data_IF_129297928077
#
_entry.id   IF_129297928077
#
_cell.length_a   1.000
_cell.length_b   1.000
_cell.length_c   1.000
_cell.angle_alpha   90.00
_cell.angle_beta   90.00
_cell.angle_gamma   90.00
#
_symmetry.space_group_name_H-M   'P 1'
#
loop_
_entity.id
_entity.type
_entity.pdbx_description
1 polymer ?
#
# COMPACT_ATOMS: atom_id res chain seq x y z
N UNK A 1 9.06 17.81 -16.44
CA UNK A 1 9.96 18.28 -15.07
C UNK A 1 8.22 18.44 -14.21
N UNK A 2 7.73 17.53 -13.71
CA UNK A 2 6.85 17.23 -12.54
C UNK A 2 6.94 18.37 -11.25
N UNK A 3 6.23 19.14 -11.30
CA UNK A 3 6.20 20.19 -9.89
C UNK A 3 5.63 18.93 -8.83
N UNK A 4 6.46 19.01 -8.14
CA UNK A 4 6.32 18.73 -6.69
C UNK A 4 6.18 19.79 -5.75
N UNK A 5 4.62 19.92 -6.06
CA UNK A 5 3.97 20.94 -5.06
C UNK A 5 4.06 20.58 -4.04
N UNK A 6 5.05 21.65 -3.00
CA UNK A 6 5.37 21.63 -2.10
C UNK A 6 4.01 21.70 -1.37
N UNK A 7 3.17 20.63 -0.23
CA UNK A 7 1.50 20.61 0.50
C UNK A 7 1.92 21.83 0.93
N UNK A 8 0.38 22.19 0.88
CA UNK A 8 0.43 24.13 1.40
C UNK A 8 -0.15 23.92 2.47
N UNK A 9 0.33 24.70 4.03
CA UNK A 9 0.06 24.82 5.25
C UNK A 9 -0.91 24.03 5.54
N UNK A 10 -1.88 24.46 4.81
CA UNK A 10 -3.55 23.60 5.18
C UNK A 10 -3.40 22.34 4.85
N UNK A 11 -3.01 21.33 3.95
CA UNK A 11 -2.85 20.24 3.77
C UNK A 11 -2.20 19.86 4.80
N UNK A 12 -0.55 20.31 5.42
CA UNK A 12 -0.18 19.66 6.04
C UNK A 12 -0.91 19.66 7.69
N UNK A 13 -1.55 20.39 7.51
CA UNK A 13 -2.50 20.65 9.03
C UNK A 13 -3.44 19.11 8.83
N UNK A 14 -3.91 19.50 7.75
CA UNK A 14 -4.93 18.29 7.73
C UNK A 14 -4.58 16.99 7.67
N UNK A 15 -3.32 16.76 7.27
CA UNK A 15 -2.54 15.50 6.89
C UNK A 15 -2.26 15.19 8.47
N UNK A 16 -1.32 16.12 9.28
CA UNK A 16 -1.40 15.71 11.13
C UNK A 16 -2.67 15.71 11.70
N UNK A 17 -3.28 16.45 11.37
CA UNK A 17 -4.74 15.83 12.05
C UNK A 17 -5.60 14.46 12.07
N UNK A 18 -4.91 14.36 10.60
CA UNK A 18 -5.93 12.81 10.35
C UNK A 18 -4.92 11.68 11.44
N UNK A 19 -3.45 11.67 10.74
CA UNK A 19 -2.18 11.43 11.34
C UNK A 19 -3.09 10.94 12.89
N UNK A 20 -3.24 11.95 13.71
CA UNK A 20 -3.20 11.84 15.41
C UNK A 20 -5.19 11.27 15.23
N UNK A 21 -5.85 11.61 14.94
CA UNK A 21 -6.78 10.89 14.65
C UNK A 21 -7.03 9.31 14.62
N UNK A 22 -6.33 8.97 13.14
CA UNK A 22 -6.13 7.34 13.38
C UNK A 22 -5.60 7.08 14.81
N UNK A 23 -4.41 7.40 14.92
CA UNK A 23 -3.41 7.04 16.08
C UNK A 23 -4.46 6.71 17.44
N UNK A 24 -5.29 8.07 17.85
CA UNK A 24 -6.59 7.62 19.04
C UNK A 24 -7.33 6.47 18.75
N UNK A 25 -7.88 6.83 17.64
CA UNK A 25 -9.14 5.32 17.33
C UNK A 25 -7.98 4.25 17.53
N UNK A 26 -7.04 3.84 16.92
CA UNK A 26 -5.78 2.52 17.38
C UNK A 26 -5.91 2.56 18.55
N UNK A 27 -5.59 3.14 19.34
CA UNK A 27 -5.20 3.46 20.92
C UNK A 27 -6.41 2.63 21.94
N UNK A 28 -7.64 2.84 21.30
CA UNK A 28 -9.01 2.52 21.46
C UNK A 28 -9.10 1.04 21.84
N UNK A 29 -8.09 0.15 20.51
CA UNK A 29 -8.28 -1.06 20.41
C UNK A 29 -7.46 -2.01 20.90
N UNK A 30 -7.39 -3.85 21.53
CA UNK A 30 -6.66 -4.86 21.54
C UNK A 30 -5.64 -4.58 20.76
N UNK A 31 -4.55 -4.81 21.11
CA UNK A 31 -3.20 -5.08 20.60
C UNK A 31 -3.67 -6.70 19.81
N UNK A 32 -4.10 -7.52 20.56
CA UNK A 32 -4.93 -8.85 20.21
C UNK A 32 -5.71 -8.54 18.63
N UNK A 33 -6.33 -7.55 18.83
CA UNK A 33 -7.24 -7.69 17.78
C UNK A 33 -6.56 -6.80 16.36
N UNK A 34 -5.76 -5.96 16.89
CA UNK A 34 -5.36 -5.42 15.87
C UNK A 34 -4.32 -6.23 14.88
N UNK A 35 -3.83 -6.99 15.57
CA UNK A 35 -2.70 -8.11 14.87
C UNK A 35 -3.35 -8.58 14.14
N UNK A 36 -4.20 -9.27 14.75
CA UNK A 36 -5.27 -10.39 14.02
C UNK A 36 -5.67 -9.93 12.70
N UNK A 37 -6.51 -8.77 12.95
CA UNK A 37 -7.17 -8.11 11.85
C UNK A 37 -6.25 -7.42 11.02
N UNK A 38 -5.13 -7.20 11.23
CA UNK A 38 -3.95 -6.78 10.00
C UNK A 38 -3.07 -7.37 9.44
N UNK A 39 -3.16 -9.29 10.10
CA UNK A 39 -2.24 -10.19 9.93
C UNK A 39 -0.38 -9.72 10.33
N UNK A 40 -0.85 -9.23 11.25
CA UNK A 40 0.86 -8.57 11.57
C UNK A 40 1.08 -9.26 12.92
N UNK A 41 2.00 -9.50 13.46
CA UNK A 41 3.01 -10.00 14.65
C UNK A 41 3.02 -9.26 15.66
N UNK A 42 2.44 -9.12 16.92
CA UNK A 42 2.35 -8.51 17.73
C UNK A 42 3.17 -8.90 19.43
N UNK A 43 4.59 -8.54 19.32
CA UNK A 43 5.71 -8.76 20.39
C UNK A 43 5.61 -7.63 21.31
N UNK A 44 5.23 -7.92 22.55
CA UNK A 44 5.57 -7.10 23.93
C UNK A 44 6.87 -6.80 24.11
N UNK A 45 6.86 -5.61 24.68
CA UNK A 45 8.52 -5.07 25.29
C UNK A 45 7.93 -4.90 26.68
N UNK A 46 6.88 -4.22 26.92
CA UNK A 46 6.57 -4.19 28.36
C UNK A 46 5.18 -4.56 29.02
N UNK A 47 4.98 -4.12 29.77
CA UNK A 47 3.43 -4.38 30.36
C UNK A 47 2.28 -3.79 29.45
N UNK A 48 2.94 -2.40 29.19
CA UNK A 48 1.77 -1.46 27.89
C UNK A 48 2.09 -1.26 26.67
N UNK A 49 3.50 -1.78 26.18
CA UNK A 49 4.36 -1.57 25.15
C UNK A 49 4.68 -2.50 24.72
N UNK A 50 5.07 -2.33 23.29
CA UNK A 50 5.33 -3.34 22.13
C UNK A 50 5.15 -2.89 20.50
N UNK A 51 5.48 -3.96 20.09
CA UNK A 51 5.57 -3.18 18.26
C UNK A 51 4.74 -4.77 17.58
N UNK A 52 4.07 -4.27 16.24
CA UNK A 52 3.60 -5.12 15.65
C UNK A 52 4.72 -5.04 14.22
N UNK A 53 4.66 -6.54 13.90
CA UNK A 53 5.68 -6.72 12.34
C UNK A 53 4.89 -7.08 11.74
N UNK A 54 5.21 -6.65 10.48
CA UNK A 54 4.35 -7.00 9.29
C UNK A 54 5.27 -6.19 7.99
N UNK A 55 4.69 -7.36 6.88
CA UNK A 55 5.54 -6.55 5.56
C UNK A 55 4.67 -5.78 5.17
N UNK A 56 5.69 -4.51 4.49
CA UNK A 56 5.41 -3.18 3.71
C UNK A 56 5.96 -3.38 2.36
N UNK A 57 5.54 -3.65 0.94
CA UNK A 57 6.54 -3.75 -0.09
C UNK A 57 7.53 -5.08 0.14
N UNK A 58 6.93 -5.93 0.95
CA UNK A 58 7.96 -6.69 1.38
C UNK A 58 9.35 -6.71 2.34
N UNK A 59 9.27 -5.47 2.88
CA UNK A 59 10.32 -5.45 3.77
C UNK A 59 9.36 -5.56 4.92
N UNK A 60 10.41 -6.44 6.15
CA UNK A 60 9.80 -6.38 7.43
C UNK A 60 10.28 -4.39 8.10
N UNK A 61 8.47 -4.73 8.75
CA UNK A 61 8.32 -2.89 9.24
C UNK A 61 7.84 -2.91 10.40
N UNK A 62 8.32 -2.48 11.34
CA UNK A 62 7.97 -2.73 13.29
C UNK A 62 6.96 -1.17 13.62
N UNK A 63 5.87 -1.32 14.02
CA UNK A 63 5.25 0.02 13.92
C UNK A 63 5.03 -0.19 15.81
N UNK A 64 5.30 0.89 16.43
CA UNK A 64 5.59 0.88 17.57
C UNK A 64 3.91 0.85 18.29
N UNK A 65 3.97 0.22 19.53
CA UNK A 65 2.57 0.73 20.84
C UNK A 65 2.99 0.93 21.69
N UNK A 66 2.56 1.90 22.75
CA UNK A 66 1.21 3.11 21.79
C UNK A 66 1.20 3.79 20.99
N UNK A 67 2.75 4.59 20.66
CA UNK A 67 3.37 5.70 20.42
C UNK A 67 2.48 5.51 18.63
N UNK A 68 2.83 4.54 17.99
CA UNK A 68 2.41 4.16 16.00
C UNK A 68 3.31 4.99 15.36
N UNK A 69 4.61 4.42 16.01
CA UNK A 69 5.81 4.76 15.00
C UNK A 69 6.34 4.37 14.10
N UNK A 70 6.68 4.31 12.86
CA UNK A 70 6.92 2.96 12.48
C UNK A 70 8.39 3.43 12.12
N UNK A 71 9.17 2.02 11.81
CA UNK A 71 10.61 1.67 11.34
C UNK A 71 10.27 0.53 10.25
N UNK A 72 12.07 0.62 9.54
CA UNK A 72 12.16 -0.67 9.07
C UNK A 72 12.72 -1.35 9.81
N UNK A 73 12.67 -2.86 9.94
CA UNK A 73 13.49 -3.29 11.06
C UNK A 73 14.70 -3.45 10.69
N UNK A 74 15.25 -3.92 9.38
CA UNK A 74 16.19 -4.08 9.02
C UNK A 74 17.35 -2.51 9.27
N UNK A 75 16.90 -1.46 8.83
CA UNK A 75 17.98 -0.63 9.04
C UNK A 75 17.62 0.40 10.09
N UNK A 76 16.62 0.19 11.15
CA UNK A 76 16.32 0.59 11.98
C UNK A 76 15.91 2.19 11.72
N UNK A 77 15.90 2.74 10.13
CA UNK A 77 15.52 4.11 9.86
C UNK A 77 13.70 4.34 10.07
N UNK A 78 13.44 5.48 10.23
CA UNK A 78 11.89 5.77 10.48
C UNK A 78 11.12 5.49 8.98
N UNK A 79 9.99 4.86 8.92
CA UNK A 79 9.45 5.00 7.84
C UNK A 79 9.01 6.80 7.14
N UNK A 80 9.21 6.90 5.99
CA UNK A 80 7.84 8.12 5.45
C UNK A 80 6.85 8.37 6.37
N UNK A 81 6.29 9.97 6.10
CA UNK A 81 5.24 9.89 6.38
C UNK A 81 3.99 9.62 5.54
N UNK A 82 4.10 8.99 4.33
CA UNK A 82 3.20 8.57 3.55
C UNK A 82 3.00 6.96 3.95
N UNK A 83 4.51 6.32 4.37
CA UNK A 83 3.92 4.88 4.52
C UNK A 83 3.70 4.63 6.11
N UNK A 84 4.00 5.39 7.19
CA UNK A 84 3.42 5.93 8.47
C UNK A 84 1.65 6.04 8.35
N UNK A 85 1.32 7.05 7.07
CA UNK A 85 -0.21 6.93 6.80
C UNK A 85 -0.71 6.12 6.23
N UNK A 86 -0.29 5.21 5.91
CA UNK A 86 -0.46 4.05 4.88
C UNK A 86 -0.72 2.57 6.04
N UNK A 87 0.38 2.81 6.82
CA UNK A 87 -0.03 1.30 8.08
C UNK A 87 -1.11 2.07 8.73
N UNK A 88 -1.24 3.45 9.67
CA UNK A 88 -2.52 3.25 10.11
C UNK A 88 -3.74 3.41 9.33
N UNK A 89 -3.66 3.52 8.18
CA UNK A 89 -5.27 3.41 7.46
C UNK A 89 -5.50 1.99 7.37
N UNK A 90 -4.13 1.10 6.92
CA UNK A 90 -4.42 -0.31 6.64
C UNK A 90 -4.76 -1.16 8.82
N UNK A 91 -4.11 -0.72 9.31
CA UNK A 91 -4.70 -0.95 11.04
C UNK A 91 -6.03 -1.14 11.11
N UNK A 92 -6.10 0.50 10.52
CA UNK A 92 -7.82 0.80 11.06
C UNK A 92 -8.84 0.46 10.45
N UNK A 93 -8.46 -0.08 9.39
CA UNK A 93 -9.46 -0.23 8.44
C UNK A 93 -9.66 -1.87 8.31
N UNK A 94 -8.45 -2.38 8.32
CA UNK A 94 -8.38 -4.59 8.06
C UNK A 94 -9.74 -4.84 9.49
N UNK A 95 -9.98 -6.18 8.52
CA UNK A 95 -11.52 -6.42 9.82
C UNK A 95 -10.50 -8.18 9.75
N UNK A 96 -9.26 -8.32 9.32
CA UNK A 96 -8.93 -10.11 9.13
C UNK A 96 -9.55 -10.67 8.08
N UNK A 97 -10.62 -10.36 7.27
CA UNK A 97 -11.35 -10.56 6.35
C UNK A 97 -10.49 -11.58 5.11
N UNK A 98 -10.18 -12.56 4.95
CA UNK A 98 -9.58 -13.61 4.58
C UNK A 98 -9.38 -13.13 2.63
N UNK A 99 -8.69 -12.91 2.07
CA UNK A 99 -9.02 -12.59 0.38
C UNK A 99 -9.78 -13.70 -0.28
N UNK A 100 -10.71 -13.19 -1.12
CA UNK A 100 -11.36 -14.34 -1.72
C UNK A 100 -10.22 -14.76 -2.90
N UNK A 101 -9.23 -14.28 -3.14
CA UNK A 101 -8.79 -14.66 -4.41
C UNK A 101 -9.14 -13.67 -5.99
N UNK A 102 -10.46 -13.09 -5.69
CA UNK A 102 -10.60 -12.55 -6.75
C UNK A 102 -10.21 -11.16 -6.89
N UNK A 103 -9.96 -11.03 -8.05
CA UNK A 103 -9.24 -9.96 -8.40
C UNK A 103 -10.25 -8.68 -8.88
N UNK A 104 -10.31 -7.38 -8.19
CA UNK A 104 -11.44 -6.49 -8.73
C UNK A 104 -10.17 -5.34 -9.42
N UNK A 105 -10.75 -4.39 -10.42
CA UNK A 105 -10.18 -3.34 -10.69
C UNK A 105 -10.57 -1.75 -9.87
N UNK A 106 -9.71 -1.08 -10.01
CA UNK A 106 -9.77 0.15 -9.24
C UNK A 106 -11.55 0.75 -9.28
N UNK A 107 -11.86 1.09 -10.51
CA UNK A 107 -13.30 0.95 -10.54
C UNK A 107 -14.35 0.08 -9.69
N UNK A 108 -13.65 -0.47 -9.91
CA UNK A 108 -14.74 -1.72 -9.07
C UNK A 108 -15.03 -1.37 -7.58
N UNK A 109 -13.89 -0.38 -6.64
CA UNK A 109 -13.32 -0.26 -5.51
C UNK A 109 -14.88 0.59 -5.33
N UNK A 110 -15.64 0.82 -3.98
CA UNK A 110 -16.38 1.60 -3.06
C UNK A 110 -15.92 2.92 -3.59
N UNK A 111 -16.78 3.86 -4.25
CA UNK A 111 -16.31 5.26 -4.95
C UNK A 111 -15.29 5.59 -5.55
N UNK A 112 -14.43 4.27 -6.25
CA UNK A 112 -13.48 3.98 -7.60
C UNK A 112 -13.90 4.48 -8.74
N UNK A 113 -15.10 4.39 -9.12
CA UNK A 113 -15.98 5.11 -10.28
C UNK A 113 -15.67 6.32 -10.48
N UNK A 114 -15.66 7.45 -9.67
CA UNK A 114 -15.88 8.56 -9.29
C UNK A 114 -14.23 9.51 -9.38
N UNK A 115 -13.54 8.51 -9.50
CA UNK A 115 -12.31 8.88 -9.06
C UNK A 115 -10.90 8.04 -9.95
N UNK A 116 -11.47 7.27 -11.02
CA UNK A 116 -11.25 6.01 -11.13
C UNK A 116 -10.56 7.35 -12.55
N UNK A 117 -11.01 8.17 -13.31
CA UNK A 117 -10.20 8.82 -14.54
C UNK A 117 -9.36 9.76 -14.16
N UNK A 118 -9.20 10.25 -12.45
CA UNK A 118 -7.98 11.19 -11.83
C UNK A 118 -6.96 10.01 -11.64
N UNK A 119 -7.30 8.92 -11.22
CA UNK A 119 -6.47 8.18 -10.56
C UNK A 119 -5.68 6.94 -12.28
N UNK A 120 -5.91 6.76 -13.20
CA UNK A 120 -5.52 6.48 -14.12
C UNK A 120 -4.32 7.39 -14.91
N UNK A 121 -4.98 8.79 -14.91
CA UNK A 121 -4.20 10.16 -15.16
C UNK A 121 -2.26 9.66 -14.59
N UNK A 122 -2.46 9.28 -13.50
CA UNK A 122 -0.96 9.78 -13.07
C UNK A 122 -0.41 8.49 -12.39
N UNK A 123 -1.47 7.24 -12.33
CA UNK A 123 -0.88 5.64 -12.81
C UNK A 123 -0.67 5.11 -13.93
N UNK A 124 -1.88 4.39 -14.98
CA UNK A 124 -1.95 4.04 -15.75
C UNK A 124 -1.37 4.52 -17.18
N UNK A 125 -2.04 6.10 -17.50
CA UNK A 125 -1.09 6.21 -18.40
C UNK A 125 0.34 6.72 -18.27
N UNK A 126 0.70 6.74 -17.21
CA UNK A 126 2.42 6.63 -16.75
C UNK A 126 2.74 5.78 -16.73
N UNK A 127 2.71 4.75 -16.47
CA UNK A 127 3.01 3.18 -17.35
C UNK A 127 2.98 3.05 -18.89
N UNK A 128 1.98 3.22 -19.15
CA UNK A 128 1.34 3.46 -20.53
C UNK A 128 2.82 4.14 -21.64
N UNK A 129 2.98 5.30 -20.80
CA UNK A 129 4.17 6.09 -21.59
C UNK A 129 5.22 5.50 -21.29
N UNK A 130 5.73 5.14 -20.10
CA UNK A 130 7.04 4.38 -19.84
C UNK A 130 7.63 3.54 -20.76
N UNK A 131 6.16 2.26 -20.74
CA UNK A 131 6.68 1.33 -21.53
C UNK A 131 6.27 1.12 -22.83
N UNK A 132 5.33 1.58 -23.49
CA UNK A 132 4.63 2.16 -24.56
C UNK A 132 4.45 0.08 -24.94
N UNK A 133 5.01 -0.29 -26.06
CA UNK A 133 4.51 -1.60 -26.66
C UNK A 133 5.67 -2.45 -26.09
N UNK A 134 6.87 -2.27 -25.08
CA UNK A 134 7.92 -2.85 -25.03
C UNK A 134 7.58 -3.74 -23.24
N UNK A 135 7.47 -4.71 -23.92
CA UNK A 135 6.88 -5.67 -22.67
C UNK A 135 7.79 -6.08 -22.35
N UNK A 136 8.76 -6.46 -23.09
CA UNK A 136 10.37 -7.36 -22.57
C UNK A 136 10.92 -5.78 -20.98
N UNK A 137 10.20 -4.79 -21.61
CA UNK A 137 11.20 -3.49 -20.33
C UNK A 137 9.93 -3.71 -19.12
N UNK A 138 8.67 -4.22 -19.35
CA UNK A 138 7.96 -3.92 -18.27
C UNK A 138 8.10 -5.37 -17.48
N UNK A 139 8.31 -6.66 -18.16
CA UNK A 139 8.16 -7.93 -17.43
C UNK A 139 9.99 -7.90 -16.78
N UNK A 140 10.78 -7.32 -17.27
CA UNK A 140 12.38 -6.78 -16.43
C UNK A 140 11.87 -5.97 -15.25
N UNK A 141 11.06 -5.01 -15.62
CA UNK A 141 11.12 -4.24 -14.32
C UNK A 141 9.75 -4.72 -13.32
N UNK A 142 9.16 -5.24 -13.56
CA UNK A 142 8.17 -5.86 -12.44
C UNK A 142 9.04 -7.18 -11.79
N UNK A 143 9.54 -7.85 -12.48
CA UNK A 143 10.45 -9.20 -11.46
C UNK A 143 11.65 -8.24 -10.62
N UNK A 144 12.63 -7.11 -11.32
CA UNK A 144 13.18 -6.62 -10.41
C UNK A 144 12.87 -6.07 -8.90
N UNK A 145 11.11 -5.35 -8.97
CA UNK A 145 10.84 -4.82 -8.16
C UNK A 145 10.15 -5.93 -7.59
N UNK A 146 10.23 -6.98 -7.23
CA UNK A 146 9.95 -8.48 -6.63
C UNK A 146 8.43 -8.75 -6.90
N UNK A 147 7.93 -8.68 -8.11
CA UNK A 147 6.54 -8.95 -8.50
C UNK A 147 6.71 -10.56 -9.26
N UNK A 148 5.39 -11.05 -9.15
CA UNK A 148 5.45 -12.28 -9.06
C UNK A 148 4.46 -12.64 -10.45
N UNK A 149 5.11 -13.15 -11.29
CA UNK A 149 3.93 -13.38 -12.86
C UNK A 149 2.66 -13.77 -12.38
N UNK A 150 1.55 -13.47 -13.29
CA UNK A 150 0.44 -13.87 -12.97
C UNK A 150 -0.68 -14.33 -14.36
N UNK A 151 -1.17 -15.00 -14.72
CA UNK A 151 -1.72 -15.57 -15.87
C UNK A 151 -3.30 -14.73 -16.46
N UNK A 152 -2.55 -13.36 -16.95
CA UNK A 152 -3.70 -12.40 -17.49
C UNK A 152 -3.39 -11.10 -18.33
N UNK A 153 -4.11 -10.99 -19.30
CA UNK A 153 -2.96 -10.28 -20.13
C UNK A 153 -2.39 -10.75 -21.03
N UNK A 154 -1.14 -9.99 -22.08
CA UNK A 154 0.11 -10.24 -22.49
C UNK A 154 1.13 -10.94 -21.31
N UNK A 155 0.98 -9.69 -20.42
CA UNK A 155 1.78 -10.03 -19.40
C UNK A 155 1.23 -9.48 -18.47
N UNK A 156 1.54 -10.00 -17.03
CA UNK A 156 0.70 -9.38 -15.99
C UNK A 156 1.71 -10.06 -14.45
N UNK A 157 2.02 -8.92 -13.83
CA UNK A 157 2.56 -9.63 -12.01
C UNK A 157 1.68 -9.10 -10.52
N UNK A 158 1.52 -9.65 -9.94
CA UNK A 158 1.33 -9.72 -8.36
C UNK A 158 2.05 -9.21 -7.74
N UNK A 159 1.57 -7.97 -7.05
CA UNK A 159 2.64 -7.49 -5.95
C UNK A 159 1.92 -7.73 -4.37
N UNK A 160 2.84 -8.12 -3.57
CA UNK A 160 1.77 -8.05 -1.85
C UNK A 160 2.24 -6.84 -1.35
N UNK A 161 1.63 -5.72 -1.11
CA UNK A 161 2.10 -4.83 -0.82
C UNK A 161 1.71 -4.68 0.95
N UNK A 162 1.02 -5.22 1.44
CA UNK A 162 1.01 -5.61 2.69
C UNK A 162 0.00 -6.74 2.99
N UNK A 163 0.12 -7.42 4.34
CA UNK A 163 -0.55 -8.62 4.24
C UNK A 163 -2.10 -9.04 3.76
N UNK A 164 -2.36 -8.42 3.60
CA UNK A 164 -4.10 -8.56 3.29
C UNK A 164 -4.42 -7.73 1.80
N UNK A 165 -3.63 -6.72 1.43
CA UNK A 165 -3.75 -6.32 0.28
C UNK A 165 -2.23 -6.36 -1.09
N UNK A 166 -3.27 -6.60 -2.26
CA UNK A 166 -2.28 -6.96 -3.14
C UNK A 166 -2.47 -6.39 -4.31
N UNK A 167 -1.97 -5.81 -5.51
CA UNK A 167 -2.13 -5.47 -6.57
C UNK A 167 -1.67 -6.46 -8.00
N UNK A 168 -2.41 -6.28 -8.46
CA UNK A 168 -2.35 -6.54 -9.94
C UNK A 168 -1.88 -5.94 -11.27
N UNK A 169 -0.79 -5.73 -11.86
CA UNK A 169 -0.69 -4.66 -13.15
C UNK A 169 -0.44 -5.53 -14.24
N UNK A 170 -1.66 -5.75 -15.13
CA UNK A 170 -1.87 -6.06 -16.45
C UNK A 170 -1.56 -5.19 -17.58
N UNK A 171 -0.58 -6.07 -18.52
CA UNK A 171 -0.18 -5.21 -19.45
C UNK A 171 -0.98 -5.81 -21.03
N UNK A 172 -1.95 -5.08 -21.67
CA UNK A 172 -2.29 -5.94 -22.52
C UNK A 172 -1.81 -4.93 -23.88
N UNK A 173 -0.91 -5.96 -24.99
CA UNK A 173 -0.44 -5.65 -25.95
C UNK A 173 -1.77 -5.09 -27.18
N UNK A 174 -1.82 -3.73 -27.41
CA UNK A 174 -2.80 -3.48 -28.51
C UNK A 174 -2.55 -4.70 -29.83
N UNK A 175 -3.50 -4.56 -30.53
CA UNK A 175 -3.45 -5.37 -31.81
C UNK A 175 -3.75 -3.92 -32.84
N UNK A 176 -2.03 -3.98 -33.33
CA UNK A 176 -1.90 -3.33 -34.60
C UNK A 176 -3.36 -2.23 -35.37
N UNK A 177 -4.24 -2.95 -35.04
CA UNK A 177 -5.49 -2.22 -35.51
C UNK A 177 -6.77 -1.15 -35.18
N UNK A 178 -6.00 -0.41 -33.75
CA UNK A 178 -6.45 0.57 -33.60
C UNK A 178 -5.93 2.13 -33.37
#
# INVERSE_FOLDING_TARGET
>A
MSDSEIPSGDDFDRFTRRVNELKEDLSQKKTSYLAAAASAEFHPRDSDKGEFNLLLWGNEVCLSYPDFSAHDRRTGNHLSQMDLVMLLYYFNTADGTAKTGRWISFSELPDGKFYNQAFQGYTGQHLVRSFRDDMATFEYAATSLGGTPFPLGSASFTFKVLPLVSLLVVFWQGDEDF
#
